data_IF_211235992833
#
_entry.id   IF_211235992833
#
_cell.length_a   1.000
_cell.length_b   1.000
_cell.length_c   1.000
_cell.angle_alpha   90.00
_cell.angle_beta   90.00
_cell.angle_gamma   90.00
#
_symmetry.space_group_name_H-M   'P 1'
#
loop_
_entity.id
_entity.type
_entity.pdbx_description
1 polymer ?
#
# COMPACT_ATOMS: atom_id res chain seq x y z
N UNK A 1 0.62 2.23 26.07
CA UNK A 1 1.54 2.82 26.59
C UNK A 1 1.74 3.80 25.24
N UNK A 2 1.72 5.42 25.51
CA UNK A 2 1.96 6.06 24.60
C UNK A 2 3.31 6.58 24.70
N UNK A 3 3.98 6.66 23.14
CA UNK A 3 5.28 7.15 23.22
C UNK A 3 5.09 8.69 23.02
N UNK A 4 5.31 9.78 23.88
CA UNK A 4 5.25 11.06 23.99
C UNK A 4 7.00 11.55 23.39
N UNK A 5 7.03 12.66 22.33
CA UNK A 5 7.94 13.34 21.67
C UNK A 5 7.43 14.64 21.52
N UNK A 6 8.28 15.72 21.24
CA UNK A 6 8.00 17.02 20.72
C UNK A 6 8.40 17.58 19.57
N UNK A 7 7.82 18.79 18.56
CA UNK A 7 8.34 19.45 17.26
C UNK A 7 9.24 20.71 18.45
N UNK A 8 10.65 20.77 18.26
CA UNK A 8 11.24 21.99 18.79
C UNK A 8 11.39 23.13 17.35
N UNK A 9 10.95 24.32 17.57
CA UNK A 9 11.37 25.15 17.03
C UNK A 9 12.60 26.34 17.40
N UNK A 10 13.49 25.82 17.77
CA UNK A 10 15.08 26.39 17.71
C UNK A 10 16.23 25.46 18.77
N UNK A 11 17.18 25.79 18.79
CA UNK A 11 18.03 25.25 19.66
C UNK A 11 17.95 25.18 21.20
N UNK A 12 17.29 25.87 21.31
CA UNK A 12 17.40 26.02 22.69
C UNK A 12 16.00 25.24 23.00
N UNK A 13 14.94 25.24 22.80
CA UNK A 13 13.80 23.87 22.78
C UNK A 13 14.47 22.89 22.33
N UNK A 14 15.08 22.11 21.98
CA UNK A 14 16.04 21.04 21.69
C UNK A 14 16.74 20.92 23.30
N UNK A 15 17.45 21.75 23.99
CA UNK A 15 18.73 21.93 24.57
C UNK A 15 17.30 21.40 25.95
N UNK A 16 16.53 22.13 25.99
CA UNK A 16 15.23 21.97 26.85
C UNK A 16 14.82 20.53 27.04
N UNK A 17 14.16 19.90 26.29
CA UNK A 17 13.51 18.82 25.33
C UNK A 17 14.45 17.69 25.48
N UNK A 18 15.73 17.78 25.59
CA UNK A 18 16.94 16.61 26.28
C UNK A 18 16.48 16.11 27.19
N UNK A 19 16.38 17.21 28.26
CA UNK A 19 16.36 17.43 29.86
C UNK A 19 15.11 16.16 30.21
N UNK A 20 13.98 15.62 29.36
CA UNK A 20 12.79 14.78 29.43
C UNK A 20 13.57 13.41 28.46
N UNK A 21 14.89 13.25 27.82
CA UNK A 21 14.77 12.56 27.00
C UNK A 21 13.76 12.08 25.99
N UNK A 22 13.48 12.69 25.17
CA UNK A 22 12.39 12.32 24.48
C UNK A 22 13.07 11.08 23.29
N UNK A 23 12.30 9.98 22.50
CA UNK A 23 12.61 8.85 22.01
C UNK A 23 13.42 9.40 20.25
N UNK A 24 12.55 10.77 20.06
CA UNK A 24 13.30 10.88 18.83
C UNK A 24 12.43 12.71 18.61
N UNK A 25 13.03 13.18 17.82
CA UNK A 25 12.49 14.57 17.38
C UNK A 25 11.45 14.69 16.17
N UNK A 26 10.48 15.73 15.90
CA UNK A 26 9.67 16.01 14.62
C UNK A 26 10.77 16.88 14.42
N UNK A 27 10.85 17.38 12.97
CA UNK A 27 11.04 19.15 12.33
C UNK A 27 10.06 19.30 11.64
N UNK A 28 8.74 20.75 11.71
CA UNK A 28 7.81 20.73 10.97
C UNK A 28 8.41 21.03 9.79
N UNK A 29 7.66 21.71 8.78
CA UNK A 29 7.73 22.27 7.67
C UNK A 29 8.53 23.10 7.20
N UNK A 30 8.09 24.31 8.55
CA UNK A 30 8.61 25.48 7.90
C UNK A 30 9.84 25.71 8.47
N UNK A 31 10.34 24.33 9.81
CA UNK A 31 11.80 24.59 10.00
C UNK A 31 12.57 23.61 9.05
N UNK A 32 12.54 22.93 8.05
CA UNK A 32 13.04 21.89 7.14
C UNK A 32 14.10 22.23 6.33
N UNK A 33 14.37 23.48 6.29
CA UNK A 33 15.47 24.40 5.75
C UNK A 33 16.63 24.99 6.87
N UNK A 34 16.03 24.79 8.11
CA UNK A 34 16.83 25.49 9.48
C UNK A 34 18.02 24.00 9.56
N UNK A 35 19.14 24.60 9.17
CA UNK A 35 20.22 23.28 9.38
C UNK A 35 20.98 23.54 10.55
N UNK A 36 20.74 24.67 11.33
CA UNK A 36 21.24 24.57 12.35
C UNK A 36 20.32 23.87 13.48
N UNK A 37 19.25 24.18 13.38
CA UNK A 37 17.88 23.49 14.44
C UNK A 37 18.61 21.74 14.03
N UNK A 38 18.42 21.40 12.71
CA UNK A 38 18.60 20.16 12.26
C UNK A 38 19.86 19.02 13.04
N UNK A 39 20.85 20.42 12.68
CA UNK A 39 22.39 20.00 13.37
C UNK A 39 22.32 19.57 14.86
N UNK A 40 21.86 20.13 15.60
CA UNK A 40 21.30 20.22 17.14
C UNK A 40 20.15 19.28 17.20
N UNK A 41 19.82 18.61 16.38
CA UNK A 41 18.81 17.73 16.59
C UNK A 41 19.84 16.16 16.29
N UNK A 42 20.41 16.44 14.87
CA UNK A 42 21.11 15.28 14.90
C UNK A 42 22.00 15.18 16.18
N UNK A 43 22.75 15.77 16.59
CA UNK A 43 23.64 15.36 17.78
C UNK A 43 22.84 15.09 18.76
N UNK A 44 22.05 15.10 19.10
CA UNK A 44 21.39 14.02 20.28
C UNK A 44 21.56 12.76 19.94
N UNK A 45 21.39 12.34 18.78
CA UNK A 45 21.53 10.61 18.18
C UNK A 45 20.57 10.45 18.29
N UNK A 46 19.27 10.48 18.28
CA UNK A 46 17.99 10.20 18.37
C UNK A 46 17.04 10.72 16.98
N UNK A 47 16.45 9.45 16.30
CA UNK A 47 15.54 9.74 15.22
C UNK A 47 15.31 10.68 15.41
N UNK A 48 14.88 11.34 13.60
CA UNK A 48 14.53 12.60 13.39
C UNK A 48 13.17 12.42 12.21
N UNK A 49 11.91 12.98 12.25
CA UNK A 49 11.32 12.94 11.87
C UNK A 49 10.99 14.55 10.71
N UNK A 50 11.13 14.92 9.91
CA UNK A 50 11.04 15.75 8.98
C UNK A 50 9.91 15.85 8.13
N UNK A 51 9.30 17.03 7.99
CA UNK A 51 7.96 17.34 7.15
C UNK A 51 8.35 17.86 6.15
N UNK A 52 7.96 17.58 4.66
CA UNK A 52 8.91 18.90 3.72
C UNK A 52 7.58 18.86 3.01
N UNK A 53 6.61 19.59 3.45
CA UNK A 53 6.21 21.09 3.23
C UNK A 53 6.91 21.79 2.65
N UNK A 54 6.05 22.34 1.31
CA UNK A 54 6.92 23.16 0.57
C UNK A 54 8.34 23.29 0.18
N UNK A 55 8.97 22.17 0.49
CA UNK A 55 9.98 21.67 -0.40
C UNK A 55 10.26 21.72 -1.48
N UNK A 56 11.24 22.00 -2.28
CA UNK A 56 11.09 21.51 -3.62
C UNK A 56 12.19 20.03 -3.38
N UNK A 57 12.03 19.64 -4.77
CA UNK A 57 13.30 18.67 -4.62
C UNK A 57 14.40 18.91 -4.59
N UNK A 58 14.70 19.44 -4.85
CA UNK A 58 16.67 20.20 -4.64
C UNK A 58 16.56 20.47 -3.13
N UNK A 59 15.86 21.04 -2.77
CA UNK A 59 15.58 21.20 -1.26
C UNK A 59 15.74 20.32 -0.24
N UNK A 60 14.48 19.17 -1.13
CA UNK A 60 14.86 17.41 -0.19
C UNK A 60 16.21 16.49 0.10
N UNK A 61 16.82 16.67 -1.85
CA UNK A 61 17.66 16.30 -1.97
C UNK A 61 19.50 16.89 -0.53
N UNK A 62 18.98 18.05 -0.46
CA UNK A 62 20.25 18.96 0.45
C UNK A 62 19.72 18.25 1.66
N UNK A 63 18.73 18.37 2.52
CA UNK A 63 18.54 18.27 4.12
C UNK A 63 18.62 16.62 3.90
N UNK A 64 18.50 15.72 2.99
CA UNK A 64 19.06 14.20 3.09
C UNK A 64 20.33 14.62 3.40
N UNK A 65 21.08 15.21 2.13
CA UNK A 65 22.69 14.94 2.34
C UNK A 65 23.75 15.64 3.60
N UNK A 66 22.53 16.82 3.71
CA UNK A 66 23.00 16.94 5.06
C UNK A 66 22.93 16.31 6.30
N UNK A 67 21.66 15.68 6.55
CA UNK A 67 21.49 15.02 7.36
C UNK A 67 22.60 13.81 7.31
N UNK A 68 22.38 13.11 6.25
CA UNK A 68 23.72 12.20 6.15
C UNK A 68 24.92 12.04 6.44
N UNK A 69 25.61 13.50 5.84
CA UNK A 69 26.60 14.31 6.21
C UNK A 69 26.81 14.22 7.72
N UNK A 70 25.93 14.37 8.39
CA UNK A 70 26.16 14.90 10.19
C UNK A 70 26.28 13.34 10.82
N UNK A 71 25.77 12.36 9.98
CA UNK A 71 25.75 10.90 10.36
C UNK A 71 24.38 10.82 11.50
N UNK A 72 22.94 11.50 10.87
CA UNK A 72 21.84 10.79 11.88
C UNK A 72 21.81 9.73 11.96
N UNK A 73 20.91 9.20 12.47
CA UNK A 73 20.81 7.60 13.28
C UNK A 73 19.65 7.35 12.17
N UNK A 74 18.74 7.85 12.38
CA UNK A 74 17.70 7.71 11.16
C UNK A 74 16.59 8.99 10.81
N UNK A 75 16.22 8.75 9.81
CA UNK A 75 15.67 10.16 8.71
C UNK A 75 14.32 9.28 8.28
N UNK A 76 13.19 10.09 8.66
CA UNK A 76 12.02 9.59 8.39
C UNK A 76 11.60 11.25 7.82
N UNK A 77 10.74 10.99 6.36
CA UNK A 77 10.36 12.32 5.61
C UNK A 77 8.95 12.08 5.47
N UNK A 78 8.31 12.80 5.69
CA UNK A 78 6.94 12.94 5.53
C UNK A 78 6.61 13.93 4.16
N UNK A 79 5.88 13.56 3.42
CA UNK A 79 5.01 14.24 2.51
C UNK A 79 4.23 15.20 3.07
N UNK A 80 4.32 16.12 2.89
CA UNK A 80 2.87 17.27 3.48
C UNK A 80 2.87 18.06 2.46
N UNK A 81 1.57 18.70 2.99
CA UNK A 81 0.89 20.01 2.51
C UNK A 81 0.56 20.83 3.83
N UNK A 82 1.17 21.92 3.50
CA UNK A 82 1.19 23.23 4.95
C UNK A 82 0.15 23.87 4.50
N UNK A 83 -0.69 23.19 4.17
CA UNK A 83 -2.53 24.22 4.25
C UNK A 83 -3.42 23.60 5.22
N UNK A 84 -4.02 24.27 6.25
CA UNK A 84 -4.87 24.13 7.04
C UNK A 84 -6.39 24.90 7.24
N UNK A 85 -7.01 23.94 6.70
CA UNK A 85 -6.94 22.29 6.41
C UNK A 85 -6.43 22.26 4.44
N UNK A 86 -5.84 21.38 4.36
CA UNK A 86 -5.15 20.91 3.46
C UNK A 86 -6.40 20.43 2.09
N UNK A 87 -6.54 21.01 0.85
CA UNK A 87 -7.61 20.84 0.04
C UNK A 87 -6.71 19.23 -0.37
N UNK A 88 -8.06 18.49 -1.20
CA UNK A 88 -7.65 17.13 -1.35
C UNK A 88 -6.62 16.67 -2.79
N UNK A 89 -7.26 17.84 -3.36
CA UNK A 89 -6.71 17.93 -5.18
C UNK A 89 -4.83 18.71 -4.53
N UNK A 90 -4.75 19.05 -3.72
CA UNK A 90 -2.89 19.66 -3.16
C UNK A 90 -2.00 18.52 -2.46
N UNK A 91 -2.44 17.29 -2.33
CA UNK A 91 -1.92 16.52 -1.27
C UNK A 91 -0.67 15.52 -2.15
N UNK A 92 -1.38 14.86 -3.25
CA UNK A 92 -0.44 14.80 -4.31
C UNK A 92 0.08 13.63 -3.60
N UNK A 93 -0.52 12.32 -3.48
CA UNK A 93 -0.21 11.41 -2.33
C UNK A 93 0.90 10.50 -3.06
N UNK A 94 1.35 10.55 -5.00
CA UNK A 94 2.02 9.35 -5.79
C UNK A 94 3.26 9.84 -5.14
N UNK A 95 3.49 11.52 -4.51
CA UNK A 95 4.98 11.61 -4.76
C UNK A 95 5.64 10.94 -3.04
N UNK A 96 4.54 10.18 -2.61
CA UNK A 96 5.06 9.21 -1.56
C UNK A 96 5.94 8.26 -1.75
N UNK A 97 5.26 7.36 -3.05
CA UNK A 97 6.09 6.37 -3.99
C UNK A 97 7.32 6.89 -4.38
N UNK A 98 7.03 8.21 -5.21
CA UNK A 98 8.57 8.85 -5.78
C UNK A 98 9.31 9.00 -4.89
N UNK A 99 9.39 9.58 -3.52
CA UNK A 99 10.58 9.61 -2.38
C UNK A 99 10.56 8.62 -1.92
N UNK A 100 9.98 7.26 -2.28
CA UNK A 100 10.50 5.59 -1.37
C UNK A 100 11.26 5.18 -2.14
N UNK A 101 10.84 5.50 -3.52
CA UNK A 101 12.09 5.14 -4.65
C UNK A 101 13.29 5.88 -4.69
N UNK A 102 13.62 7.06 -4.27
CA UNK A 102 14.64 8.38 -4.50
C UNK A 102 15.39 7.91 -3.31
N UNK A 103 14.86 7.91 -2.15
CA UNK A 103 15.81 7.93 -0.91
C UNK A 103 15.33 6.52 -0.24
N UNK A 104 16.72 6.24 0.33
CA UNK A 104 17.21 5.41 0.94
C UNK A 104 16.65 5.72 2.97
N UNK A 105 15.43 5.39 3.22
CA UNK A 105 15.18 6.26 4.02
C UNK A 105 13.27 5.72 4.57
N UNK A 106 12.67 6.33 5.44
CA UNK A 106 11.30 5.84 5.41
C UNK A 106 10.64 7.08 5.53
N UNK A 107 9.69 6.69 4.40
CA UNK A 107 8.62 7.76 4.58
C UNK A 107 7.02 7.75 4.48
N UNK A 108 6.86 8.80 4.84
CA UNK A 108 5.17 9.15 5.77
C UNK A 108 4.58 10.18 5.40
N UNK A 109 3.48 10.37 5.39
CA UNK A 109 2.26 11.39 5.48
C UNK A 109 1.98 12.41 6.61
N UNK A 110 2.07 13.67 6.04
CA UNK A 110 1.85 14.59 6.83
C UNK A 110 0.37 15.40 7.12
N UNK A 111 -0.56 14.82 7.46
CA UNK A 111 -2.05 14.93 6.87
C UNK A 111 -2.68 16.57 7.63
N UNK A 112 -2.75 17.08 6.85
CA UNK A 112 -3.66 18.25 7.50
C UNK A 112 -5.42 18.57 6.72
N UNK A 113 -5.33 17.58 5.89
CA UNK A 113 -6.61 16.97 5.42
C UNK A 113 -7.74 16.91 6.35
N UNK A 114 -9.36 17.25 5.95
CA UNK A 114 -10.26 17.09 6.75
C UNK A 114 -10.67 15.51 6.35
N UNK A 115 -10.82 14.61 7.72
CA UNK A 115 -11.23 13.68 7.86
C UNK A 115 -9.95 12.27 7.52
N UNK A 116 -10.41 11.15 7.59
CA UNK A 116 -9.23 9.91 7.65
C UNK A 116 -8.84 9.87 6.02
N UNK A 117 -9.65 9.44 5.08
CA UNK A 117 -9.43 8.89 3.83
C UNK A 117 -8.06 9.51 3.24
N UNK A 118 -7.26 10.41 3.56
CA UNK A 118 -6.31 10.54 2.57
C UNK A 118 -4.73 10.05 3.65
N UNK A 119 -5.09 9.81 4.50
CA UNK A 119 -4.05 9.34 5.24
C UNK A 119 -4.07 8.08 4.75
N UNK A 120 -5.22 6.97 5.24
CA UNK A 120 -5.47 5.44 4.45
C UNK A 120 -4.74 5.46 3.57
N UNK A 121 -5.37 6.56 2.44
CA UNK A 121 -4.88 6.70 1.02
C UNK A 121 -3.36 6.61 0.89
N UNK A 122 -2.75 7.32 1.80
CA UNK A 122 -1.29 7.10 1.45
C UNK A 122 -0.55 6.12 1.97
N UNK A 123 -1.23 5.36 2.56
CA UNK A 123 -0.67 3.83 2.69
C UNK A 123 -0.50 2.99 1.65
N UNK A 124 -1.35 3.12 1.00
CA UNK A 124 -1.42 2.50 -0.45
C UNK A 124 0.20 2.75 -1.26
N UNK A 125 0.04 4.19 -0.85
CA UNK A 125 1.68 4.57 -2.21
C UNK A 125 2.60 3.80 -1.14
N UNK A 126 2.54 3.58 -0.04
CA UNK A 126 3.30 3.00 0.96
C UNK A 126 3.96 4.08 2.00
N UNK A 127 2.89 4.87 2.39
CA UNK A 127 3.50 5.76 4.02
C UNK A 127 3.77 4.68 4.61
N UNK A 128 4.98 4.47 5.99
CA UNK A 128 4.97 3.65 6.96
C UNK A 128 4.54 4.57 8.41
N UNK A 129 4.60 6.18 7.95
CA UNK A 129 4.24 6.63 9.21
C UNK A 129 2.94 8.07 9.15
N UNK A 130 2.11 7.98 9.65
CA UNK A 130 1.19 8.94 9.69
C UNK A 130 0.99 9.88 10.60
N UNK A 131 0.73 11.29 10.40
CA UNK A 131 1.09 12.25 11.23
C UNK A 131 -0.61 12.73 10.95
N UNK A 132 -1.01 13.09 12.21
CA UNK A 132 -2.48 13.60 11.83
C UNK A 132 -2.95 14.66 13.40
N UNK A 133 -3.60 15.62 12.92
CA UNK A 133 -4.09 16.23 13.81
C UNK A 133 -5.06 15.58 14.78
N UNK A 134 -4.77 15.96 16.37
CA UNK A 134 -6.35 15.22 16.74
C UNK A 134 -6.93 16.03 17.45
N UNK A 135 -7.95 16.48 18.22
CA UNK A 135 -8.30 16.87 18.97
C UNK A 135 -9.24 16.25 20.03
N UNK A 136 -9.64 16.53 21.32
CA UNK A 136 -10.55 16.33 22.43
C UNK A 136 -11.83 16.79 22.34
N UNK A 137 -11.79 18.29 21.88
CA UNK A 137 -13.32 18.60 21.34
C UNK A 137 -13.44 19.81 20.71
N UNK A 138 -14.37 20.55 20.13
CA UNK A 138 -14.28 21.45 18.93
C UNK A 138 -13.62 22.82 19.02
N UNK A 139 -13.26 22.74 20.52
CA UNK A 139 -12.96 24.49 20.91
C UNK A 139 -11.25 24.77 20.23
N UNK A 140 -10.56 24.05 19.83
CA UNK A 140 -9.08 24.06 19.77
C UNK A 140 -9.20 24.76 17.85
N UNK A 141 -8.12 25.75 18.04
CA UNK A 141 -7.78 26.34 16.87
C UNK A 141 -7.94 25.61 15.71
N UNK A 142 -6.95 24.57 15.84
CA UNK A 142 -7.15 23.16 14.69
C UNK A 142 -8.17 22.33 14.63
N UNK A 143 -8.87 22.20 15.67
CA UNK A 143 -10.13 21.23 15.18
C UNK A 143 -10.95 21.20 14.11
N UNK A 144 -11.01 22.19 13.15
CA UNK A 144 -11.52 22.09 12.11
C UNK A 144 -11.34 20.86 10.90
N UNK A 145 -9.84 20.75 11.31
CA UNK A 145 -9.04 19.51 10.35
C UNK A 145 -8.63 18.36 11.44
N UNK A 146 -8.54 18.72 12.79
CA UNK A 146 -8.52 17.52 13.30
C UNK A 146 -9.45 16.58 13.73
N UNK A 147 -9.01 14.94 13.84
CA UNK A 147 -9.58 14.20 13.95
C UNK A 147 -10.51 13.55 15.59
N UNK A 148 -11.35 13.32 16.20
CA UNK A 148 -11.92 12.84 17.54
C UNK A 148 -10.83 11.59 17.75
N UNK A 149 -11.44 10.91 19.30
CA UNK A 149 -10.80 9.63 19.43
C UNK A 149 -11.57 8.73 18.75
N UNK A 150 -12.77 8.55 18.17
CA UNK A 150 -13.36 7.66 17.31
C UNK A 150 -12.98 7.31 15.87
N UNK A 151 -12.51 8.35 14.93
CA UNK A 151 -11.96 8.53 14.04
C UNK A 151 -10.30 8.36 13.83
N UNK A 152 -9.59 8.68 15.06
CA UNK A 152 -8.59 8.19 15.21
C UNK A 152 -8.01 6.82 15.36
N UNK A 153 -9.11 6.37 16.27
CA UNK A 153 -9.30 4.14 16.21
C UNK A 153 -9.81 3.68 14.87
N UNK A 154 -10.25 4.21 14.30
CA UNK A 154 -10.56 4.16 13.15
C UNK A 154 -9.49 3.90 11.96
N UNK A 155 -8.70 5.02 12.23
CA UNK A 155 -7.88 5.82 11.03
C UNK A 155 -6.50 4.45 11.17
N UNK A 156 -6.38 4.30 12.45
CA UNK A 156 -5.60 3.31 13.06
C UNK A 156 -6.04 2.01 12.30
N UNK A 157 -6.92 1.71 12.77
CA UNK A 157 -7.58 0.58 12.24
C UNK A 157 -7.39 0.05 10.53
N UNK A 158 -7.89 1.46 10.28
CA UNK A 158 -8.06 0.94 8.62
C UNK A 158 -6.67 0.82 8.12
N UNK A 159 -5.74 1.72 8.61
CA UNK A 159 -4.19 1.83 8.21
C UNK A 159 -3.76 0.33 7.95
N UNK A 160 -4.34 -0.31 9.08
CA UNK A 160 -3.64 -1.59 8.98
C UNK A 160 -4.14 -2.87 8.21
N UNK A 161 -5.53 -1.99 7.90
CA UNK A 161 -5.99 -3.06 6.62
C UNK A 161 -5.24 -2.86 5.31
N UNK A 162 -5.48 -1.45 4.97
CA UNK A 162 -4.84 -0.80 3.38
C UNK A 162 -3.47 -1.57 3.69
N UNK A 163 -2.21 -1.44 4.64
CA UNK A 163 -1.15 -1.69 4.48
C UNK A 163 -1.23 -3.69 4.51
N UNK A 164 -2.34 -4.34 4.83
CA UNK A 164 -2.28 -5.69 4.31
C UNK A 164 -2.57 -5.70 2.88
N UNK A 165 -3.95 -5.41 2.45
CA UNK A 165 -4.30 -5.40 1.34
C UNK A 165 -3.35 -4.49 0.32
N UNK A 166 -2.32 -3.94 0.58
CA UNK A 166 -1.66 -3.51 -0.44
C UNK A 166 -0.46 -4.45 -0.86
N UNK A 167 -0.24 -5.48 -0.16
CA UNK A 167 0.23 -6.70 -0.77
C UNK A 167 2.00 -6.57 -1.19
N UNK A 168 1.43 -7.42 -1.92
CA UNK A 168 2.79 -7.70 -3.02
C UNK A 168 2.15 -7.81 -4.14
N UNK A 169 3.32 -7.67 -5.87
CA UNK A 169 2.99 -7.70 -6.97
C UNK A 169 2.89 -9.49 -6.87
N UNK A 170 1.76 -9.91 -7.15
CA UNK A 170 1.05 -11.44 -7.65
C UNK A 170 0.12 -11.67 -8.07
N UNK A 171 0.60 -13.06 -9.13
CA UNK A 171 -0.22 -13.84 -10.04
C UNK A 171 -0.11 -14.97 -9.71
N UNK A 172 -1.25 -15.58 -10.22
CA UNK A 172 -1.57 -17.21 -9.73
C UNK A 172 -2.88 -17.15 -8.56
N UNK A 173 -2.52 -18.74 -8.21
CA UNK A 173 -3.60 -18.75 -6.93
C UNK A 173 -3.53 -18.37 -5.69
N UNK A 174 -4.33 -17.81 -5.30
CA UNK A 174 -3.76 -17.46 -4.04
C UNK A 174 -4.45 -18.48 -2.77
N UNK A 175 -3.84 -19.24 -1.38
CA UNK A 175 -4.28 -19.91 -0.51
C UNK A 175 -5.90 -20.22 -0.66
N UNK A 176 -6.29 -18.60 -0.43
CA UNK A 176 -7.63 -18.57 -0.32
C UNK A 176 -8.66 -18.95 -1.73
N UNK A 177 -8.14 -19.05 -2.91
CA UNK A 177 -8.58 -19.37 -4.13
C UNK A 177 -8.42 -20.84 -4.23
N UNK A 178 -7.43 -21.24 -3.91
CA UNK A 178 -7.43 -23.03 -3.97
C UNK A 178 -8.50 -24.03 -3.95
N UNK A 179 -9.71 -23.79 -3.39
CA UNK A 179 -10.59 -24.54 -3.50
C UNK A 179 -11.89 -23.94 -4.55
N UNK A 180 -11.46 -22.63 -4.80
CA UNK A 180 -12.28 -22.07 -6.12
C UNK A 180 -11.50 -22.58 -7.63
N UNK A 181 -10.80 -23.21 -7.76
CA UNK A 181 -10.07 -23.67 -8.47
C UNK A 181 -11.40 -24.77 -9.43
N UNK A 182 -11.89 -25.57 -8.57
CA UNK A 182 -13.25 -26.27 -8.96
C UNK A 182 -14.21 -26.26 -9.97
N UNK A 183 -14.41 -24.59 -9.74
CA UNK A 183 -15.21 -24.04 -10.39
C UNK A 183 -14.75 -23.23 -11.80
N UNK A 184 -13.54 -23.51 -11.76
CA UNK A 184 -12.94 -22.83 -13.10
C UNK A 184 -13.93 -23.72 -14.51
N UNK A 185 -14.02 -22.97 -15.83
CA UNK A 185 -14.17 -23.89 -16.53
C UNK A 185 -13.24 -25.06 -17.38
N UNK A 186 -13.91 -25.91 -17.87
CA UNK A 186 -12.94 -27.04 -18.31
C UNK A 186 -14.33 -27.54 -19.63
N UNK A 187 -13.58 -27.91 -20.34
CA UNK A 187 -14.13 -28.88 -21.37
C UNK A 187 -14.87 -29.87 -21.05
N UNK A 188 -15.78 -30.29 -21.85
CA UNK A 188 -16.44 -31.62 -20.74
C UNK A 188 -17.75 -32.13 -22.61
N UNK A 189 -17.23 -33.29 -22.65
CA UNK A 189 -18.48 -34.52 -23.33
C UNK A 189 -19.63 -33.78 -23.00
N UNK A 190 -20.68 -33.71 -23.68
CA UNK A 190 -21.94 -33.24 -23.53
C UNK A 190 -22.68 -34.26 -24.27
N UNK A 191 -22.52 -34.94 -24.95
CA UNK A 191 -23.27 -35.74 -25.97
C UNK A 191 -22.40 -36.99 -26.10
N UNK A 192 -22.64 -38.37 -25.71
CA UNK A 192 -22.21 -39.22 -25.97
C UNK A 192 -21.62 -39.45 -27.29
N UNK A 193 -20.60 -40.24 -27.41
CA UNK A 193 -19.95 -40.31 -28.75
C UNK A 193 -19.02 -42.23 -29.35
N UNK A 194 -19.59 -43.16 -29.88
CA UNK A 194 -18.86 -44.06 -30.34
C UNK A 194 -17.47 -44.22 -30.70
N UNK A 195 -17.25 -45.24 -30.27
CA UNK A 195 -16.00 -45.44 -30.83
C UNK A 195 -15.45 -45.70 -32.24
N UNK A 196 -14.35 -44.71 -32.90
CA UNK A 196 -13.97 -44.95 -34.00
C UNK A 196 -15.07 -43.13 -34.91
N UNK A 197 -15.97 -42.51 -33.99
CA UNK A 197 -16.44 -41.11 -34.33
C UNK A 197 -15.56 -40.30 -33.94
N UNK A 198 -16.08 -39.07 -35.12
CA UNK A 198 -15.01 -37.91 -35.31
C UNK A 198 -15.97 -37.00 -33.68
N UNK A 199 -15.48 -36.34 -33.13
CA UNK A 199 -15.75 -35.16 -31.98
C UNK A 199 -16.54 -33.90 -33.00
N UNK A 200 -16.84 -33.68 -32.59
CA UNK A 200 -17.59 -31.92 -33.41
C UNK A 200 -17.96 -30.96 -31.91
N UNK A 201 -17.84 -29.75 -32.06
CA UNK A 201 -18.38 -28.79 -31.64
C UNK A 201 -19.49 -28.75 -30.66
N UNK A 202 -20.64 -29.74 -31.55
CA UNK A 202 -22.11 -30.23 -30.93
C UNK A 202 -21.94 -31.08 -29.75
N UNK A 203 -20.70 -31.79 -29.96
CA UNK A 203 -20.38 -33.05 -27.96
C UNK A 203 -19.97 -32.36 -27.40
N UNK A 204 -19.08 -30.69 -27.60
CA UNK A 204 -18.38 -30.33 -26.67
C UNK A 204 -19.21 -28.86 -26.20
N UNK A 205 -18.68 -28.67 -24.92
CA UNK A 205 -19.38 -27.70 -23.59
C UNK A 205 -18.36 -27.47 -22.92
N UNK A 206 -18.14 -25.92 -22.96
CA UNK A 206 -17.61 -25.42 -21.85
C UNK A 206 -18.45 -25.24 -20.72
N UNK A 207 -18.02 -26.13 -19.75
CA UNK A 207 -18.51 -25.75 -17.89
C UNK A 207 -18.31 -25.43 -17.01
N UNK A 208 -18.74 -25.56 -15.93
CA UNK A 208 -17.71 -25.09 -14.55
C UNK A 208 -17.79 -26.56 -13.90
N UNK A 209 -16.29 -26.88 -14.11
CA UNK A 209 -16.35 -28.58 -13.72
C UNK A 209 -14.97 -28.55 -13.22
N UNK A 210 -14.02 -27.73 -13.51
CA UNK A 210 -12.64 -27.78 -13.20
C UNK A 210 -11.47 -29.01 -13.72
N UNK A 211 -12.26 -29.94 -14.09
CA UNK A 211 -11.97 -31.35 -14.74
C UNK A 211 -11.01 -32.02 -15.72
N UNK A 212 -11.96 -31.25 -16.26
CA UNK A 212 -11.67 -31.04 -17.93
C UNK A 212 -10.12 -30.47 -18.62
N UNK A 213 -10.32 -30.17 -20.07
CA UNK A 213 -9.27 -29.38 -20.30
C UNK A 213 -9.71 -27.97 -20.08
N UNK A 214 -8.97 -27.12 -20.37
CA UNK A 214 -9.21 -25.85 -20.54
C UNK A 214 -9.72 -25.56 -22.16
N UNK A 215 -10.94 -24.71 -21.56
CA UNK A 215 -11.66 -23.81 -22.70
C UNK A 215 -10.84 -23.67 -23.82
N UNK A 216 -9.53 -22.79 -23.97
CA UNK A 216 -8.67 -22.47 -24.97
C UNK A 216 -8.17 -23.56 -25.70
N UNK A 217 -8.24 -24.90 -24.99
CA UNK A 217 -7.71 -25.99 -26.34
C UNK A 217 -8.99 -26.58 -26.93
N UNK A 218 -9.82 -26.09 -27.45
CA UNK A 218 -11.19 -26.51 -27.86
C UNK A 218 -10.79 -26.93 -29.35
N UNK A 219 -9.90 -26.09 -29.78
CA UNK A 219 -9.48 -26.25 -31.27
C UNK A 219 -8.67 -27.84 -31.34
N UNK A 220 -8.21 -27.97 -30.15
CA UNK A 220 -6.99 -29.08 -30.04
C UNK A 220 -8.35 -30.37 -30.71
N UNK A 221 -9.36 -30.44 -30.23
CA UNK A 221 -10.44 -32.08 -29.85
C UNK A 221 -10.81 -31.90 -31.54
N UNK A 222 -11.17 -31.04 -32.18
CA UNK A 222 -12.15 -30.62 -33.52
C UNK A 222 -11.33 -31.77 -34.70
N UNK A 223 -12.28 -32.79 -34.73
CA UNK A 223 -11.88 -33.81 -35.86
C UNK A 223 -11.74 -35.00 -35.39
N UNK A 224 -10.78 -34.72 -34.13
CA UNK A 224 -9.92 -36.35 -33.43
C UNK A 224 -11.28 -37.38 -33.31
N UNK A 225 -10.86 -38.72 -33.10
CA UNK A 225 -11.34 -39.74 -33.52
C UNK A 225 -11.45 -40.27 -31.89
N UNK A 226 -13.02 -40.38 -31.61
CA UNK A 226 -13.03 -41.27 -30.35
C UNK A 226 -11.84 -43.64 -29.79
N UNK A 227 -11.17 -43.22 -29.40
CA UNK A 227 -10.32 -44.40 -29.49
C UNK A 227 -11.48 -45.33 -28.37
N UNK A 228 -12.63 -45.43 -27.90
CA UNK A 228 -13.40 -45.76 -27.28
C UNK A 228 -14.94 -45.30 -27.53
N UNK A 229 -16.02 -45.72 -26.63
CA UNK A 229 -17.27 -45.22 -26.51
C UNK A 229 -17.08 -43.88 -25.48
N UNK A 230 -17.79 -43.19 -25.33
CA UNK A 230 -17.40 -42.15 -24.44
C UNK A 230 -18.84 -41.79 -23.95
N UNK A 231 -18.96 -42.09 -22.51
CA UNK A 231 -20.27 -41.40 -22.38
C UNK A 231 -20.56 -39.78 -21.56
N UNK A 232 -21.48 -38.96 -21.75
CA UNK A 232 -21.54 -37.76 -21.67
C UNK A 232 -22.41 -37.94 -19.98
N UNK A 233 -22.15 -36.89 -19.19
CA UNK A 233 -21.18 -35.74 -18.71
C UNK A 233 -19.93 -36.19 -18.70
N UNK A 234 -19.01 -35.99 -19.76
CA UNK A 234 -17.17 -36.36 -19.08
C UNK A 234 -16.28 -34.80 -19.22
N UNK A 235 -15.50 -35.17 -18.33
CA UNK A 235 -14.59 -34.23 -18.43
C UNK A 235 -13.90 -34.79 -20.10
N UNK A 236 -12.75 -33.73 -20.82
CA UNK A 236 -12.81 -33.79 -21.84
C UNK A 236 -10.77 -34.21 -21.49
N UNK A 237 -9.96 -34.61 -22.04
CA UNK A 237 -9.09 -35.13 -21.98
C UNK A 237 -8.15 -35.45 -23.09
N UNK A 238 -7.19 -35.27 -23.65
CA UNK A 238 -6.83 -35.27 -25.58
C UNK A 238 -6.26 -37.46 -25.19
N UNK A 239 -6.37 -37.88 -24.58
CA UNK A 239 -5.79 -39.38 -24.28
C UNK A 239 -6.99 -40.00 -24.70
N UNK A 240 -8.43 -39.65 -24.57
CA UNK A 240 -9.66 -40.41 -24.80
C UNK A 240 -9.65 -40.16 -26.54
N UNK A 241 -8.88 -39.53 -27.53
CA UNK A 241 -8.91 -39.40 -28.62
C UNK A 241 -7.79 -39.45 -29.46
N UNK A 242 -7.79 -39.95 -30.61
CA UNK A 242 -6.66 -40.05 -31.55
C UNK A 242 -6.71 -39.20 -32.60
#
# INVERSE_FOLDING_TARGET
>A
NIILFSTPFSVSAVDFLEKFNPPLYKIASFENNDYELISRVIKTRKPIIISLGMAKENEIIDIVSFAKKKKAKKIILLKCTSSYPAPFEDLNLSTIEYLRKKFSCEIGFSDHSIGIIPAITSVAYGASVIEKHFKINEKGLDSKFSINQDDFKNLVSACQIAKKSRGKIFFGISKSEKNSTKYKRSLYLIKDIQKGEKITSYHISSIRGGKGDEPKNLFKYTNRIAKKKLLSPLPLNLSLFR
#
